data_IF_500247786184
#
_entry.id   IF_500247786184
#
_cell.length_a   1.000
_cell.length_b   1.000
_cell.length_c   1.000
_cell.angle_alpha   90.00
_cell.angle_beta   90.00
_cell.angle_gamma   90.00
#
_symmetry.space_group_name_H-M   'P 1'
#
loop_
_entity.id
_entity.type
_entity.pdbx_description
1 polymer ?
#
# COMPACT_ATOMS: atom_id res chain seq x y z
N UNK A 1 -3.63 -41.15 -5.52
CA UNK A 1 -4.76 -40.66 -5.55
C UNK A 1 -5.82 -41.58 -6.20
N UNK A 2 -6.70 -42.52 -5.52
CA UNK A 2 -7.56 -43.01 -6.17
C UNK A 2 -8.63 -42.53 -6.74
N UNK A 3 -8.67 -42.40 -8.00
CA UNK A 3 -9.64 -41.74 -9.46
C UNK A 3 -11.15 -41.67 -9.17
N UNK A 4 -11.79 -42.31 -8.15
CA UNK A 4 -12.87 -42.58 -7.65
C UNK A 4 -13.13 -41.55 -6.16
N UNK A 5 -11.69 -41.56 -5.60
CA UNK A 5 -11.84 -40.32 -4.43
C UNK A 5 -11.74 -38.95 -5.16
N UNK A 6 -11.40 -38.40 -6.55
CA UNK A 6 -11.86 -37.19 -6.97
C UNK A 6 -12.69 -36.58 -7.31
N UNK A 7 -13.12 -35.62 -6.78
CA UNK A 7 -14.51 -34.75 -6.72
C UNK A 7 -14.16 -33.43 -7.29
N UNK A 8 -14.41 -33.29 -8.69
CA UNK A 8 -13.76 -31.69 -8.76
C UNK A 8 -14.72 -30.50 -8.10
N UNK A 9 -15.78 -30.69 -8.01
CA UNK A 9 -16.51 -29.60 -7.59
C UNK A 9 -15.50 -29.72 -6.22
N UNK A 10 -15.28 -30.39 -5.46
CA UNK A 10 -14.82 -29.86 -4.02
C UNK A 10 -13.05 -29.13 -4.15
N UNK A 11 -12.90 -29.35 -5.13
CA UNK A 11 -11.30 -28.99 -5.77
C UNK A 11 -11.68 -27.68 -6.15
N UNK A 12 -13.18 -27.49 -6.98
CA UNK A 12 -13.34 -25.98 -7.75
C UNK A 12 -13.39 -25.50 -5.92
N UNK A 13 -14.02 -25.72 -5.23
CA UNK A 13 -14.56 -25.02 -4.43
C UNK A 13 -13.17 -24.73 -3.45
N UNK A 14 -12.36 -25.44 -3.08
CA UNK A 14 -11.32 -25.43 -2.24
C UNK A 14 -10.35 -24.30 -3.17
N UNK A 15 -10.21 -23.92 -4.68
CA UNK A 15 -9.75 -22.78 -5.15
C UNK A 15 -10.50 -21.66 -5.06
N UNK A 16 -11.79 -21.66 -4.72
CA UNK A 16 -12.18 -20.47 -5.22
C UNK A 16 -12.45 -19.89 -3.70
N UNK A 17 -11.99 -20.73 -2.69
CA UNK A 17 -11.71 -20.43 -1.16
C UNK A 17 -10.65 -20.06 -1.02
N UNK A 18 -9.44 -20.38 -1.46
CA UNK A 18 -8.08 -20.16 -1.82
C UNK A 18 -8.09 -18.53 -2.40
N UNK A 19 -8.26 -18.47 -3.45
CA UNK A 19 -8.55 -17.45 -4.34
C UNK A 19 -9.25 -16.07 -3.50
N UNK A 20 -10.40 -16.54 -2.51
CA UNK A 20 -11.12 -15.42 -1.87
C UNK A 20 -10.18 -14.96 -0.50
N UNK A 21 -9.75 -16.26 -0.02
CA UNK A 21 -8.85 -15.53 1.25
C UNK A 21 -7.06 -15.02 0.47
N UNK A 22 -7.26 -15.06 -0.71
CA UNK A 22 -5.71 -14.12 -0.99
C UNK A 22 -5.98 -12.84 -1.25
N UNK A 23 -7.15 -12.97 -1.80
CA UNK A 23 -7.72 -11.42 -2.37
C UNK A 23 -7.59 -10.36 -0.89
N UNK A 24 -8.13 -11.32 0.19
CA UNK A 24 -8.79 -10.45 1.65
C UNK A 24 -6.99 -10.13 2.04
N UNK A 25 -6.12 -11.07 1.76
CA UNK A 25 -4.63 -10.81 2.72
C UNK A 25 -4.38 -9.55 1.75
N UNK A 26 -4.19 -9.58 0.36
CA UNK A 26 -3.92 -8.74 -0.49
C UNK A 26 -4.74 -7.30 -0.48
N UNK A 27 -5.46 -6.92 0.37
CA UNK A 27 -6.86 -5.64 0.54
C UNK A 27 -5.92 -5.59 2.02
N UNK A 28 -5.54 -6.46 2.36
CA UNK A 28 -5.27 -6.52 4.40
C UNK A 28 -3.85 -5.50 3.84
N UNK A 29 -2.68 -6.38 2.80
CA UNK A 29 -1.36 -5.43 2.68
C UNK A 29 -1.80 -4.10 2.06
N UNK A 30 -2.77 -4.06 1.29
CA UNK A 30 -3.06 -2.33 0.95
C UNK A 30 -2.71 -1.38 1.75
N UNK A 31 -4.47 -2.10 2.59
CA UNK A 31 -4.67 -1.02 3.71
C UNK A 31 -3.68 -0.69 4.79
N UNK A 32 -2.75 -1.59 4.94
CA UNK A 32 -1.89 -1.33 6.14
C UNK A 32 -0.80 -0.25 5.70
N UNK A 33 -0.65 -0.57 3.89
CA UNK A 33 0.24 0.74 3.66
C UNK A 33 0.00 1.76 3.57
N UNK A 34 -1.55 1.82 3.41
CA UNK A 34 -1.79 3.12 3.37
C UNK A 34 -1.98 4.15 4.58
N UNK A 35 -2.42 3.67 5.15
CA UNK A 35 -2.41 4.23 6.80
C UNK A 35 -0.91 4.37 7.26
N UNK A 36 0.05 3.48 7.07
CA UNK A 36 1.13 3.92 7.13
C UNK A 36 1.72 5.01 6.59
N UNK A 37 1.66 5.42 5.46
CA UNK A 37 1.82 6.15 4.24
C UNK A 37 0.88 7.49 4.80
N UNK A 38 -0.19 7.48 5.43
CA UNK A 38 -1.53 8.36 6.15
C UNK A 38 -0.24 9.09 7.04
N UNK A 39 0.07 8.31 7.68
CA UNK A 39 0.94 8.54 9.40
C UNK A 39 1.99 9.23 8.96
N UNK A 40 2.76 8.50 7.35
CA UNK A 40 4.03 9.43 7.10
C UNK A 40 3.43 10.53 7.27
N UNK A 41 2.60 11.21 6.21
CA UNK A 41 2.19 12.32 5.69
C UNK A 41 1.88 13.53 7.02
N UNK A 42 1.39 13.01 7.70
CA UNK A 42 0.63 13.46 8.73
C UNK A 42 2.09 14.40 9.87
N UNK A 43 2.61 13.05 10.01
CA UNK A 43 4.30 14.04 10.72
C UNK A 43 4.80 15.03 9.65
N UNK A 44 5.07 14.54 8.56
CA UNK A 44 5.34 15.59 7.44
C UNK A 44 4.83 16.65 7.44
N UNK A 45 3.51 16.89 7.59
CA UNK A 45 2.80 18.04 7.17
C UNK A 45 2.75 18.93 8.56
N UNK A 46 2.70 18.17 10.00
CA UNK A 46 3.55 18.87 11.20
C UNK A 46 5.02 19.38 11.13
N UNK A 47 5.99 18.64 11.05
CA UNK A 47 7.42 19.48 10.56
C UNK A 47 7.07 20.35 10.03
N UNK A 48 6.69 20.35 8.05
CA UNK A 48 6.79 21.13 7.55
C UNK A 48 5.76 22.70 7.61
N UNK A 49 5.43 22.98 8.96
CA UNK A 49 5.01 23.79 9.33
C UNK A 49 6.40 24.55 10.29
N UNK A 50 7.94 24.43 9.99
CA UNK A 50 8.51 24.92 10.76
C UNK A 50 9.86 24.52 9.88
N UNK A 51 10.12 23.87 9.42
CA UNK A 51 11.27 22.84 8.76
C UNK A 51 10.62 22.92 7.00
N UNK A 52 11.81 22.92 6.51
CA UNK A 52 11.94 23.33 4.70
C UNK A 52 11.70 21.61 4.69
N UNK A 53 11.88 20.96 3.68
CA UNK A 53 10.89 20.07 2.73
C UNK A 53 11.98 18.49 2.94
N UNK A 54 13.07 19.10 3.25
CA UNK A 54 14.41 17.89 3.41
C UNK A 54 14.78 17.84 4.95
N UNK A 55 14.73 18.80 5.72
CA UNK A 55 14.30 18.17 7.40
C UNK A 55 12.94 17.70 7.76
N UNK A 56 12.38 18.22 7.53
CA UNK A 56 10.71 17.55 7.67
C UNK A 56 10.62 16.36 7.28
N UNK A 57 11.36 15.81 6.19
CA UNK A 57 11.34 14.00 5.75
C UNK A 57 12.39 13.28 6.39
N UNK A 58 13.58 14.09 6.98
CA UNK A 58 14.69 13.53 7.88
C UNK A 58 14.24 13.47 9.17
N UNK A 59 13.39 14.61 9.84
CA UNK A 59 12.60 14.16 11.24
C UNK A 59 11.60 13.18 11.01
N UNK A 60 10.64 12.47 9.64
CA UNK A 60 9.90 11.68 9.66
C UNK A 60 10.98 10.24 9.96
N UNK A 61 11.62 10.10 9.13
CA UNK A 61 12.43 9.00 9.20
C UNK A 61 12.72 8.99 10.27
N UNK A 62 13.29 9.81 11.17
CA UNK A 62 13.53 9.58 12.67
C UNK A 62 12.66 9.25 13.51
N UNK A 63 11.43 10.02 13.26
CA UNK A 63 10.17 9.40 14.26
C UNK A 63 9.83 7.33 13.78
N UNK A 64 10.22 7.22 12.01
CA UNK A 64 10.10 5.66 12.07
C UNK A 64 10.84 5.07 12.54
N UNK A 65 12.13 5.50 12.93
CA UNK A 65 13.50 4.83 13.96
C UNK A 65 13.07 5.01 15.51
N UNK A 66 12.48 5.53 15.65
CA UNK A 66 11.96 5.68 17.04
C UNK A 66 11.13 3.94 17.55
N UNK A 67 11.04 4.03 16.33
CA UNK A 67 9.32 3.04 16.78
C UNK A 67 9.92 1.39 16.12
N UNK A 68 10.78 1.69 15.31
CA UNK A 68 11.08 0.36 14.96
C UNK A 68 12.22 -0.41 16.07
N UNK A 69 11.84 -2.04 16.35
CA UNK A 69 12.81 -2.75 17.22
C UNK A 69 14.38 -2.50 16.19
N UNK A 70 15.41 -2.69 17.34
CA UNK A 70 16.86 -2.77 16.78
C UNK A 70 17.53 -3.53 15.69
N UNK A 71 16.46 -4.65 16.26
CA UNK A 71 16.59 -6.05 15.26
C UNK A 71 16.38 -5.69 13.69
N UNK A 72 15.63 -5.09 13.44
CA UNK A 72 15.00 -4.58 12.36
C UNK A 72 15.00 -3.38 11.62
N UNK A 73 16.36 -2.29 12.59
CA UNK A 73 17.32 -1.30 12.23
C UNK A 73 18.45 -1.82 11.38
N UNK A 74 19.15 -2.97 11.23
CA UNK A 74 20.12 -3.34 10.42
C UNK A 74 19.59 -3.26 9.25
N UNK A 75 18.62 -2.78 8.76
CA UNK A 75 18.16 -2.90 7.18
C UNK A 75 17.27 -1.65 6.85
N UNK A 76 18.13 -0.74 7.03
CA UNK A 76 17.76 1.30 6.63
C UNK A 76 17.33 0.70 4.88
N UNK A 77 17.73 0.30 4.10
CA UNK A 77 17.11 -0.21 2.55
C UNK A 77 15.67 -0.78 2.52
N UNK A 78 15.33 -1.65 3.71
CA UNK A 78 14.03 -2.17 3.75
C UNK A 78 12.82 -0.86 4.30
N UNK A 79 13.14 -0.68 5.28
CA UNK A 79 12.25 0.57 6.07
C UNK A 79 12.36 1.79 4.90
N UNK A 80 13.61 2.08 4.11
CA UNK A 80 13.21 3.13 3.18
C UNK A 80 12.44 2.74 2.33
N UNK A 81 12.47 1.29 1.74
CA UNK A 81 11.52 0.95 0.92
C UNK A 81 10.00 0.72 1.32
N UNK A 82 9.89 0.30 2.04
CA UNK A 82 8.67 0.49 2.92
C UNK A 82 8.03 1.69 2.77
N UNK A 83 8.95 2.51 3.26
CA UNK A 83 8.03 4.10 3.12
C UNK A 83 7.78 4.64 2.23
N UNK A 84 8.54 4.13 1.16
CA UNK A 84 8.57 5.13 -0.25
C UNK A 84 7.19 4.27 -0.61
N UNK A 85 6.96 2.95 -0.52
CA UNK A 85 5.81 2.61 -1.12
C UNK A 85 4.60 2.62 -0.17
N UNK A 86 4.56 2.96 0.62
CA UNK A 86 3.37 3.52 1.65
C UNK A 86 3.31 4.89 1.18
N UNK A 87 3.97 5.63 1.13
CA UNK A 87 3.57 7.10 0.71
C UNK A 87 2.77 7.38 -1.03
N UNK A 88 3.23 6.04 -2.02
CA UNK A 88 3.00 6.32 -3.04
C UNK A 88 1.36 5.50 -3.08
N UNK A 89 0.99 4.33 -2.29
CA UNK A 89 -0.07 3.85 -1.86
C UNK A 89 -1.13 4.64 -1.06
N UNK A 90 -0.54 5.69 -0.53
CA UNK A 90 -1.23 6.42 0.29
C UNK A 90 -1.72 7.76 -0.67
N UNK A 91 -0.86 8.18 -1.66
CA UNK A 91 -0.89 9.63 -2.69
C UNK A 91 -2.01 9.22 -3.69
N UNK A 92 -1.80 7.83 -3.95
CA UNK A 92 -2.41 7.03 -4.95
C UNK A 92 -4.11 7.33 -4.67
N UNK A 93 -4.44 6.24 -3.51
CA UNK A 93 -5.89 6.46 -3.46
C UNK A 93 -6.06 7.40 -2.49
N UNK A 94 -5.42 8.41 -1.57
CA UNK A 94 -6.45 9.56 -1.03
C UNK A 94 -6.44 10.28 -2.16
N UNK A 95 -6.11 10.06 -2.77
CA UNK A 95 -6.27 11.29 -4.17
C UNK A 95 -7.41 10.98 -5.25
N UNK A 96 -7.97 8.96 -4.80
CA UNK A 96 -8.79 9.14 -5.53
C UNK A 96 -10.09 8.61 -5.07
N UNK A 97 -10.12 8.73 -3.72
CA UNK A 97 -11.41 8.26 -2.85
C UNK A 97 -11.22 7.34 -2.05
N UNK A 98 -9.82 7.72 -1.40
CA UNK A 98 -9.54 6.62 -0.11
C UNK A 98 -9.41 4.85 -0.26
N UNK A 99 -10.03 4.49 1.25
CA UNK A 99 -10.43 3.29 1.61
C UNK A 99 -11.73 2.73 0.28
N UNK A 100 -12.08 3.52 0.11
CA UNK A 100 -13.66 3.18 -0.43
C UNK A 100 -13.00 2.09 -2.07
N UNK A 101 -11.96 2.71 -2.45
CA UNK A 101 -11.43 2.72 -3.86
C UNK A 101 -10.27 1.52 -3.72
N UNK A 102 -9.67 1.16 -2.53
CA UNK A 102 -8.81 0.45 -2.04
C UNK A 102 -9.47 -1.10 -2.27
N UNK A 103 -10.68 -0.95 -1.18
CA UNK A 103 -11.95 -2.46 -1.17
C UNK A 103 -12.49 -2.83 -2.57
N UNK A 104 -12.19 -1.86 -3.61
CA UNK A 104 -12.76 -2.02 -5.42
C UNK A 104 -11.88 -2.93 -5.79
N UNK A 105 -10.17 -2.58 -5.10
CA UNK A 105 -9.41 -3.56 -5.88
C UNK A 105 -9.44 -5.16 -6.59
N UNK A 106 -9.54 -5.71 -7.51
CA UNK A 106 -9.23 -6.72 -7.41
C UNK A 106 -8.48 -8.26 -8.09
N UNK A 107 -7.29 -7.30 -9.02
CA UNK A 107 -6.51 -8.04 -9.36
C UNK A 107 -4.74 -6.66 -8.99
N UNK A 108 -4.87 -6.11 -8.51
CA UNK A 108 -3.57 -5.12 -8.05
C UNK A 108 -2.92 -5.89 -6.79
N UNK A 109 -1.69 -5.78 -6.13
CA UNK A 109 -1.40 -5.58 -5.12
C UNK A 109 -0.56 -4.71 -4.85
N UNK A 110 0.07 -4.54 -3.77
CA UNK A 110 0.96 -3.37 -3.02
C UNK A 110 1.98 -3.25 -3.62
N UNK A 111 2.78 -4.75 -4.03
CA UNK A 111 3.98 -4.41 -5.00
C UNK A 111 3.82 -3.94 -6.34
N UNK A 112 2.78 -4.18 -7.33
CA UNK A 112 2.29 -3.95 -8.48
C UNK A 112 2.13 -2.36 -8.49
N UNK A 113 1.70 -1.68 -7.36
CA UNK A 113 1.47 -0.42 -6.84
C UNK A 113 2.42 0.39 -6.77
N UNK A 114 3.55 -0.13 -6.12
CA UNK A 114 4.64 0.26 -5.81
C UNK A 114 5.54 0.81 -6.84
N UNK A 115 5.72 -0.25 -7.99
CA UNK A 115 6.12 0.10 -9.60
C UNK A 115 5.53 1.30 -9.87
N UNK A 116 4.42 2.33 -9.82
CA UNK A 116 3.97 3.14 -10.38
C UNK A 116 5.16 4.41 -10.17
N UNK A 117 5.41 4.90 -10.84
CA UNK A 117 6.19 6.09 -10.79
C UNK A 117 5.17 7.20 -10.46
N UNK A 118 5.95 8.36 -9.70
CA UNK A 118 5.24 9.40 -9.32
C UNK A 118 4.45 10.10 -10.50
N UNK A 119 4.72 10.34 -11.57
CA UNK A 119 3.64 10.57 -12.79
C UNK A 119 3.20 10.02 -13.38
N UNK A 120 3.08 8.77 -12.90
CA UNK A 120 1.75 7.72 -13.14
C UNK A 120 0.86 7.64 -12.23
N UNK A 121 0.99 8.14 -11.23
CA UNK A 121 -0.13 7.70 -10.04
C UNK A 121 -0.68 9.28 -10.49
N UNK A 122 -0.06 10.15 -10.51
CA UNK A 122 -0.29 11.81 -10.96
C UNK A 122 -1.19 11.44 -12.11
N UNK A 123 -0.75 10.91 -12.97
CA UNK A 123 -1.95 10.76 -14.53
C UNK A 123 -2.99 10.14 -13.75
N UNK A 124 -3.01 9.11 -13.24
CA UNK A 124 -4.06 8.31 -12.89
C UNK A 124 -4.87 9.28 -11.79
N UNK A 125 -4.56 9.58 -11.00
CA UNK A 125 -5.50 10.58 -9.97
C UNK A 125 -6.11 11.82 -10.93
N UNK A 126 -5.16 12.39 -11.83
CA UNK A 126 -5.84 13.50 -12.74
C UNK A 126 -6.87 12.98 -13.59
N UNK A 127 -6.74 11.74 -14.53
CA UNK A 127 -7.76 10.71 -14.69
C UNK A 127 -8.98 11.01 -14.67
N UNK A 128 -9.16 10.39 -12.78
CA UNK A 128 -10.17 9.80 -12.35
C UNK A 128 -10.90 11.01 -12.07
N UNK A 129 -10.30 12.04 -11.58
CA UNK A 129 -10.41 13.06 -11.46
C UNK A 129 -11.27 14.29 -11.67
N UNK A 130 -11.02 13.83 -13.05
CA UNK A 130 -11.40 14.71 -14.58
C UNK A 130 -12.98 14.16 -14.32
N UNK A 131 -14.30 15.07 -14.46
CA UNK A 131 -15.54 14.62 -14.78
C UNK A 131 -15.32 14.07 -15.74
N UNK A 132 -16.23 12.72 -16.19
CA UNK A 132 -16.53 12.35 -17.35
C UNK A 132 -16.92 13.72 -18.56
N UNK A 133 -16.55 13.94 -19.61
CA UNK A 133 -16.30 14.55 -20.58
C UNK A 133 -17.78 13.66 -21.36
#
# INVERSE_FOLDING_TARGET
MDINSVNFRNLDDMIVKAEGNNQKTVLEVVRTYYYYGKGCKLWFDHYKKTYNDESANSLVNEKIWEHIPDQDKITNANIRKRKERAVKIFKLFDGIGGMKKINCIKTFNASSISKLSVDDIDYVVAKVLKPNQ
#
